data_IF_340965369457
#
_entry.id   IF_340965369457
#
_cell.length_a   1.000
_cell.length_b   1.000
_cell.length_c   1.000
_cell.angle_alpha   90.00
_cell.angle_beta   90.00
_cell.angle_gamma   90.00
#
_symmetry.space_group_name_H-M   'P 1'
#
loop_
_entity.id
_entity.type
_entity.pdbx_description
1 polymer ?
#
# COMPACT_ATOMS: atom_id res chain seq x y z
N UNK A 1 -4.27 31.03 -3.52
CA UNK A 1 -4.50 30.01 -4.60
C UNK A 1 -5.47 28.67 -3.96
N UNK A 2 -6.69 28.87 -4.48
CA UNK A 2 -7.42 27.91 -4.36
C UNK A 2 -6.93 26.67 -4.72
N UNK A 3 -6.80 25.53 -4.17
CA UNK A 3 -6.52 24.34 -4.45
C UNK A 3 -7.42 23.76 -5.48
N UNK A 4 -7.01 23.51 -6.85
CA UNK A 4 -7.72 22.89 -7.57
C UNK A 4 -7.25 20.67 -7.82
N UNK A 5 -8.31 20.24 -7.32
CA UNK A 5 -8.00 18.64 -7.39
C UNK A 5 -7.61 18.22 -9.29
N UNK A 6 -6.41 18.33 -9.12
CA UNK A 6 -5.92 17.67 -10.36
C UNK A 6 -5.10 16.61 -10.57
N UNK A 7 -5.08 15.46 -11.24
CA UNK A 7 -4.36 14.69 -11.06
C UNK A 7 -2.83 15.19 -12.25
N UNK A 8 -1.79 15.25 -12.38
CA UNK A 8 -0.91 15.05 -13.23
C UNK A 8 -0.09 13.94 -13.77
N UNK A 9 0.43 14.40 -15.04
CA UNK A 9 1.68 12.99 -14.63
C UNK A 9 2.81 12.82 -14.25
N UNK A 10 3.23 12.24 -13.62
CA UNK A 10 5.00 12.49 -12.84
C UNK A 10 5.27 11.01 -13.21
N UNK A 11 6.49 11.01 -13.03
CA UNK A 11 7.16 9.66 -13.43
C UNK A 11 6.56 8.18 -12.50
N UNK A 12 5.88 7.27 -13.32
CA UNK A 12 5.44 6.20 -12.50
C UNK A 12 4.04 6.50 -11.66
N UNK A 13 3.64 7.47 -11.68
CA UNK A 13 2.30 7.65 -10.86
C UNK A 13 1.28 8.89 -11.39
N UNK A 14 0.83 8.93 -10.79
CA UNK A 14 -0.12 10.69 -11.32
C UNK A 14 -0.31 11.23 -9.95
N UNK A 15 -0.23 12.39 -9.62
CA UNK A 15 -0.28 13.31 -8.37
C UNK A 15 -0.84 14.32 -8.43
N UNK A 16 -1.72 14.46 -7.62
CA UNK A 16 -2.70 15.64 -7.10
C UNK A 16 -2.02 16.12 -6.08
N UNK A 17 -1.30 17.53 -6.71
CA UNK A 17 -0.24 18.25 -5.68
C UNK A 17 -0.96 19.51 -5.11
N UNK A 18 -1.34 18.78 -3.57
CA UNK A 18 -1.20 20.18 -2.84
C UNK A 18 -0.80 21.63 -2.91
N UNK A 19 -1.36 22.84 -3.27
CA UNK A 19 -0.82 23.82 -3.10
C UNK A 19 0.26 24.05 -1.47
N UNK A 20 -0.63 23.65 -0.22
CA UNK A 20 0.16 24.08 1.01
C UNK A 20 0.01 22.50 1.59
N UNK A 21 0.71 20.92 0.96
CA UNK A 21 0.81 19.97 1.59
C UNK A 21 1.12 20.04 2.92
N UNK A 22 0.12 19.41 3.70
CA UNK A 22 0.74 19.05 4.83
C UNK A 22 0.93 17.79 5.19
N UNK A 23 0.99 16.74 4.18
CA UNK A 23 1.23 15.30 4.14
C UNK A 23 1.16 14.63 2.81
N UNK A 24 1.92 13.40 2.55
CA UNK A 24 1.36 13.41 1.39
C UNK A 24 1.28 11.48 1.65
N UNK A 25 -0.12 11.32 0.62
CA UNK A 25 -0.91 9.74 0.53
C UNK A 25 -0.35 9.26 -0.17
N UNK A 26 0.09 7.89 -0.17
CA UNK A 26 0.41 7.29 -1.58
C UNK A 26 -0.23 5.98 -1.31
N UNK A 27 -1.37 6.32 -2.68
CA UNK A 27 -2.90 5.54 -2.64
C UNK A 27 -2.16 4.19 -3.75
N UNK A 28 -2.62 3.10 -2.56
CA UNK A 28 -2.58 1.73 -4.16
C UNK A 28 -3.99 1.05 -3.87
N UNK A 29 -4.66 0.74 -5.12
CA UNK A 29 -5.56 0.18 -4.87
C UNK A 29 -5.37 -1.31 -5.01
N UNK A 30 -6.59 -2.01 -5.45
CA UNK A 30 -6.74 -3.55 -5.53
C UNK A 30 -6.13 -3.89 -6.93
N UNK A 31 -6.74 -5.57 -7.31
CA UNK A 31 -6.59 -6.06 -8.89
C UNK A 31 -7.33 -5.29 -9.55
N UNK A 32 -7.19 -5.89 -10.96
CA UNK A 32 -7.93 -5.51 -11.94
C UNK A 32 -8.39 -4.04 -12.10
N UNK A 33 -9.59 -3.11 -11.86
CA UNK A 33 -9.83 -1.53 -11.87
C UNK A 33 -9.03 -1.39 -10.90
N UNK A 34 -8.83 -1.73 -9.67
CA UNK A 34 -8.38 -0.99 -8.79
C UNK A 34 -6.90 -0.93 -9.03
N UNK A 35 -6.10 -1.55 -10.22
CA UNK A 35 -4.95 -1.03 -10.33
C UNK A 35 -4.78 0.20 -11.07
N UNK A 36 -5.83 0.87 -11.06
CA UNK A 36 -5.67 2.53 -11.59
C UNK A 36 -6.11 3.48 -10.60
N UNK A 37 -5.61 3.86 -9.50
CA UNK A 37 -6.40 4.38 -8.73
C UNK A 37 -6.60 5.54 -8.91
N UNK A 38 -6.36 6.91 -10.04
CA UNK A 38 -7.17 7.81 -10.50
C UNK A 38 -8.31 8.25 -10.82
N UNK A 39 -9.16 6.80 -11.60
CA UNK A 39 -10.64 6.95 -11.74
C UNK A 39 -11.35 6.23 -10.46
N UNK A 40 -10.85 4.54 -10.15
CA UNK A 40 -11.40 3.94 -9.48
C UNK A 40 -11.42 4.22 -7.89
N UNK A 41 -10.62 5.45 -7.31
CA UNK A 41 -10.19 5.76 -6.30
C UNK A 41 -10.72 7.35 -6.15
N UNK A 42 -10.79 7.93 -7.38
CA UNK A 42 -10.96 9.32 -7.45
C UNK A 42 -11.86 9.93 -5.99
N UNK A 43 -12.97 9.45 -5.49
CA UNK A 43 -13.61 10.22 -4.71
C UNK A 43 -12.55 10.21 -3.16
N UNK A 44 -12.20 8.84 -2.87
CA UNK A 44 -11.38 8.73 -1.67
C UNK A 44 -10.47 10.20 -1.99
N UNK A 45 -9.49 9.97 -3.31
CA UNK A 45 -8.23 11.04 -3.14
C UNK A 45 -8.58 12.37 -3.18
N UNK A 46 -9.69 12.44 -4.09
CA UNK A 46 -10.27 14.25 -4.18
C UNK A 46 -10.49 14.74 -2.59
N UNK A 47 -11.11 13.53 -1.37
CA UNK A 47 -11.53 14.17 -0.07
C UNK A 47 -10.21 14.39 0.49
N UNK A 48 -8.88 13.70 0.44
CA UNK A 48 -7.77 13.60 1.01
C UNK A 48 -7.27 15.25 0.51
N UNK A 49 -7.24 15.01 -0.96
CA UNK A 49 -6.31 16.05 -1.25
C UNK A 49 -7.32 17.96 -0.70
N UNK A 50 -8.52 17.77 -0.72
CA UNK A 50 -9.38 18.32 0.05
C UNK A 50 -9.15 18.61 1.23
N UNK A 51 -8.34 18.02 2.13
CA UNK A 51 -8.48 18.00 3.23
C UNK A 51 -6.69 17.88 3.47
N UNK A 52 -5.80 18.60 2.57
CA UNK A 52 -4.69 19.25 2.95
C UNK A 52 -3.85 18.13 2.22
N UNK A 53 -3.81 17.23 2.10
CA UNK A 53 -2.75 16.20 1.52
C UNK A 53 -2.72 16.43 -0.24
N UNK A 54 -1.43 16.19 -0.34
CA UNK A 54 -1.02 15.49 -1.56
C UNK A 54 -1.34 14.30 -1.64
N UNK A 55 -1.95 13.85 -2.73
CA UNK A 55 -2.11 12.47 -3.14
C UNK A 55 -1.70 11.77 -4.39
N UNK A 56 -0.75 10.64 -4.01
CA UNK A 56 0.11 10.19 -4.93
C UNK A 56 -0.56 8.98 -5.86
N UNK A 57 -1.81 8.59 -6.46
CA UNK A 57 -2.06 7.62 -7.44
C UNK A 57 -0.70 6.71 -8.22
N UNK A 58 -0.57 5.39 -6.78
CA UNK A 58 0.01 4.20 -7.98
C UNK A 58 -0.15 3.33 -8.64
N UNK A 59 -0.22 3.44 -9.85
CA UNK A 59 -1.12 2.35 -10.51
C UNK A 59 0.17 1.05 -10.61
N UNK A 60 -0.19 -0.14 -11.16
CA UNK A 60 0.79 -1.37 -11.19
C UNK A 60 0.00 -2.31 -12.15
N UNK A 61 0.98 -2.93 -12.50
CA UNK A 61 0.81 -4.46 -13.14
C UNK A 61 0.48 -5.35 -12.84
N UNK A 62 -0.77 -5.86 -12.68
CA UNK A 62 -0.95 -6.99 -11.72
C UNK A 62 -0.59 -8.45 -12.56
N UNK A 63 0.11 -9.43 -11.69
CA UNK A 63 0.69 -10.41 -11.95
C UNK A 63 0.50 -11.15 -10.78
N UNK A 64 1.08 -12.62 -10.96
CA UNK A 64 1.18 -13.98 -9.87
C UNK A 64 2.10 -13.41 -9.05
N UNK A 65 3.33 -12.58 -9.52
CA UNK A 65 4.55 -12.15 -8.92
C UNK A 65 4.48 -11.30 -8.10
N UNK A 66 4.09 -10.85 -6.63
CA UNK A 66 3.72 -9.93 -6.41
C UNK A 66 5.41 -9.15 -5.78
N UNK A 67 6.21 -9.99 -4.84
CA UNK A 67 7.60 -9.58 -4.99
C UNK A 67 7.90 -8.05 -5.56
N UNK A 68 8.21 -8.56 -7.22
CA UNK A 68 8.87 -7.61 -8.07
C UNK A 68 8.04 -6.31 -8.31
N UNK A 69 7.02 -6.62 -7.91
CA UNK A 69 5.76 -5.21 -8.31
C UNK A 69 5.93 -4.65 -6.92
N UNK A 70 5.50 -5.02 -5.72
CA UNK A 70 5.98 -4.69 -4.68
C UNK A 70 7.71 -3.55 -4.39
N UNK A 71 8.60 -4.06 -4.65
CA UNK A 71 9.71 -3.68 -4.56
C UNK A 71 9.94 -2.82 -6.07
N UNK A 72 9.41 -2.99 -7.00
CA UNK A 72 9.02 -1.86 -8.06
C UNK A 72 8.49 -0.13 -7.53
N UNK A 73 7.55 -0.72 -6.61
CA UNK A 73 7.17 1.19 -5.96
C UNK A 73 7.89 2.04 -5.30
N UNK A 74 9.27 0.94 -4.63
CA UNK A 74 10.42 1.35 -3.94
C UNK A 74 11.09 1.77 -4.93
N UNK A 75 11.77 1.06 -5.79
CA UNK A 75 12.75 1.45 -6.64
C UNK A 75 12.38 3.03 -7.45
N UNK A 76 10.87 2.91 -7.67
CA UNK A 76 10.74 4.55 -8.62
C UNK A 76 10.99 5.66 -7.36
N UNK A 77 10.75 5.10 -6.15
CA UNK A 77 10.14 6.60 -4.91
C UNK A 77 11.31 7.47 -5.40
N UNK A 78 12.17 7.33 -5.39
CA UNK A 78 13.48 8.49 -5.79
C UNK A 78 12.70 9.47 -7.29
N UNK A 79 12.91 8.74 -8.04
CA UNK A 79 12.54 9.57 -9.16
C UNK A 79 11.15 10.15 -8.91
N UNK A 80 9.32 9.39 -8.91
CA UNK A 80 8.65 10.21 -8.23
C UNK A 80 8.57 11.39 -7.48
N UNK A 81 9.45 11.32 -6.18
CA UNK A 81 9.01 12.35 -5.84
C UNK A 81 10.65 13.68 -6.13
N UNK A 82 11.83 12.94 -6.67
CA UNK A 82 12.16 14.48 -7.41
C UNK A 82 11.13 15.00 -8.39
N UNK A 83 9.90 14.21 -9.44
CA UNK A 83 9.40 14.84 -10.26
C UNK A 83 8.17 15.53 -9.77
N UNK A 84 7.38 14.92 -8.57
CA UNK A 84 6.85 15.60 -7.54
C UNK A 84 7.52 17.28 -7.22
N UNK A 85 8.79 17.33 -6.54
CA UNK A 85 9.29 18.64 -6.37
C UNK A 85 9.07 19.46 -7.01
N UNK A 86 9.70 19.20 -8.56
CA UNK A 86 10.32 19.85 -9.76
C UNK A 86 8.55 20.28 -10.31
N UNK A 87 7.26 19.38 -10.11
CA UNK A 87 6.18 20.29 -10.46
C UNK A 87 5.60 20.78 -9.72
N UNK A 88 5.57 20.51 -8.03
CA UNK A 88 5.18 22.16 -7.17
C UNK A 88 5.93 23.24 -7.32
N UNK A 89 7.48 23.29 -7.71
CA UNK A 89 7.96 24.50 -7.98
C UNK A 89 7.70 25.37 -9.14
N UNK A 90 7.25 24.41 -10.46
CA UNK A 90 6.49 25.10 -11.29
C UNK A 90 5.44 25.93 -11.58
N UNK A 91 4.61 25.21 -10.14
CA UNK A 91 3.21 25.50 -9.92
C UNK A 91 3.91 26.42 -8.97
N UNK A 92 4.50 27.29 -8.41
CA UNK A 92 4.56 27.78 -6.83
C UNK A 92 3.69 27.83 -5.73
N UNK A 93 4.01 26.45 -6.18
CA UNK A 93 3.41 25.78 -4.60
C UNK A 93 4.32 25.30 -3.39
N UNK A 94 4.23 25.60 -2.74
CA UNK A 94 4.98 24.83 -0.87
C UNK A 94 5.61 23.70 -1.71
N UNK A 95 7.09 23.06 -1.10
CA UNK A 95 7.60 21.86 -1.81
C UNK A 95 8.36 21.12 -0.52
N UNK A 96 8.47 22.03 0.59
CA UNK A 96 9.48 21.41 1.53
C UNK A 96 9.43 20.43 2.06
N UNK A 97 7.87 19.91 2.12
CA UNK A 97 7.65 18.60 2.36
C UNK A 97 8.51 17.79 1.45
N UNK A 98 8.69 17.87 0.43
CA UNK A 98 8.74 16.79 -0.77
C UNK A 98 10.25 16.65 -0.76
N UNK A 99 11.55 17.94 -0.03
CA UNK A 99 12.53 17.94 0.28
C UNK A 99 12.98 16.99 1.24
N UNK A 100 11.81 16.38 1.93
CA UNK A 100 12.57 15.76 3.43
C UNK A 100 12.64 14.27 3.38
N UNK A 101 13.26 13.91 4.09
CA UNK A 101 13.33 12.29 3.58
C UNK A 101 12.47 11.44 4.42
N UNK A 102 11.49 10.70 3.75
CA UNK A 102 10.29 10.32 4.12
C UNK A 102 10.02 9.33 4.99
N UNK A 103 11.21 8.75 5.50
CA UNK A 103 11.82 7.87 6.22
C UNK A 103 12.33 8.77 8.23
N UNK A 104 12.60 9.54 7.80
CA UNK A 104 12.75 10.83 8.70
C UNK A 104 11.78 10.99 9.72
N UNK A 105 12.07 10.81 11.10
CA UNK A 105 11.03 11.04 12.21
C UNK A 105 10.39 12.32 12.06
N UNK A 106 8.87 11.97 12.31
CA UNK A 106 8.13 13.48 12.12
C UNK A 106 7.69 13.33 10.75
N UNK A 107 8.29 12.94 9.21
CA UNK A 107 8.07 12.62 8.22
C UNK A 107 5.89 12.80 8.32
N UNK A 108 5.68 13.33 7.27
CA UNK A 108 4.45 13.14 6.91
C UNK A 108 3.86 12.47 5.74
N UNK A 109 4.22 11.09 5.94
CA UNK A 109 3.74 10.28 4.78
C UNK A 109 3.19 9.30 4.98
N UNK A 110 2.09 8.68 4.09
CA UNK A 110 1.51 7.78 4.46
C UNK A 110 1.32 6.71 3.48
N UNK A 111 1.00 5.37 3.68
CA UNK A 111 0.38 4.30 2.66
C UNK A 111 -1.30 4.41 3.12
N UNK A 112 -1.71 4.42 1.67
CA UNK A 112 -3.10 3.90 1.68
C UNK A 112 -3.32 2.85 1.01
N UNK A 113 -3.48 1.56 1.47
CA UNK A 113 -3.93 0.21 0.30
C UNK A 113 -5.08 -0.13 0.34
N UNK A 114 -5.44 -0.71 -0.19
CA UNK A 114 -6.65 -1.56 -0.77
C UNK A 114 -6.92 -3.07 -1.35
N UNK A 115 -7.39 -3.85 -0.85
CA UNK A 115 -7.28 -5.67 -1.83
C UNK A 115 -5.69 -5.37 -1.08
N UNK A 116 -5.93 -6.10 -2.80
CA UNK A 116 -4.28 -6.75 -3.42
C UNK A 116 -3.17 -5.51 -2.69
N UNK A 117 -3.37 -4.49 -3.04
CA UNK A 117 -2.54 -2.97 -2.65
C UNK A 117 -2.15 -3.31 -0.92
N UNK A 118 -2.86 -3.98 0.12
CA UNK A 118 -2.39 -4.19 1.43
C UNK A 118 -1.52 -4.78 1.22
N UNK A 119 -1.30 -5.84 0.31
CA UNK A 119 -0.35 -6.90 0.57
C UNK A 119 0.73 -6.52 -0.12
N UNK A 120 0.88 -5.59 -1.36
CA UNK A 120 2.61 -4.57 -1.61
C UNK A 120 2.67 -3.80 -0.44
N UNK A 121 1.95 -2.94 0.07
CA UNK A 121 2.26 -2.15 1.90
C UNK A 121 2.53 -3.12 2.56
N UNK A 122 2.33 -4.02 3.07
CA UNK A 122 2.49 -5.67 4.11
C UNK A 122 4.02 -6.23 3.43
N UNK A 123 4.28 -6.08 1.98
CA UNK A 123 5.58 -6.78 1.47
C UNK A 123 7.03 -5.79 1.93
N UNK A 124 6.56 -4.39 1.53
CA UNK A 124 7.52 -3.24 1.28
C UNK A 124 7.44 -3.08 3.14
N UNK A 125 6.79 -2.91 4.30
CA UNK A 125 7.16 -2.82 5.74
C UNK A 125 7.71 -4.37 5.78
N UNK A 126 7.67 -5.32 5.18
CA UNK A 126 9.22 -6.70 5.43
C UNK A 126 10.35 -6.12 5.16
N UNK A 127 10.13 -5.48 3.60
CA UNK A 127 11.68 -5.30 3.60
C UNK A 127 11.96 -4.21 4.17
N UNK A 128 11.59 -2.91 5.16
CA UNK A 128 12.23 -2.22 6.00
C UNK A 128 12.53 -2.69 6.88
N UNK A 129 12.84 -4.31 7.44
CA UNK A 129 13.58 -4.71 8.29
C UNK A 129 14.68 -4.47 7.79
N UNK A 130 15.48 -4.43 6.49
CA UNK A 130 16.46 -4.87 5.45
C UNK A 130 17.20 -3.51 5.94
N UNK A 131 16.85 -2.41 6.43
CA UNK A 131 18.22 -1.62 7.33
C UNK A 131 18.77 -2.33 8.64
N UNK A 132 18.20 -3.50 9.23
CA UNK A 132 19.02 -3.85 10.20
C UNK A 132 18.88 -4.93 10.01
N UNK A 133 18.45 -5.91 9.16
CA UNK A 133 18.47 -7.36 9.28
C UNK A 133 19.10 -7.63 7.51
N UNK A 134 19.99 -9.02 7.57
CA UNK A 134 20.30 -9.38 6.20
C UNK A 134 18.72 -10.32 5.48
N UNK A 135 18.57 -10.63 4.23
CA UNK A 135 17.23 -10.77 3.85
C UNK A 135 16.72 -12.14 4.05
N UNK A 136 17.98 -12.97 4.32
CA UNK A 136 17.64 -14.48 4.75
C UNK A 136 16.96 -14.22 6.31
N UNK A 137 17.47 -13.22 6.92
CA UNK A 137 16.82 -13.23 8.40
C UNK A 137 15.65 -12.59 8.60
N UNK A 138 14.98 -11.76 7.32
CA UNK A 138 13.22 -11.70 7.14
C UNK A 138 12.72 -12.96 6.39
N UNK A 139 13.67 -13.52 5.49
CA UNK A 139 12.29 -14.14 4.98
C UNK A 139 12.32 -15.89 5.68
N UNK A 140 13.15 -15.93 6.72
CA UNK A 140 13.56 -17.13 7.05
C UNK A 140 13.20 -18.72 6.30
N UNK A 141 12.58 -19.51 7.05
CA UNK A 141 11.86 -20.36 6.19
C UNK A 141 10.25 -20.07 5.50
N UNK A 142 9.97 -19.00 5.61
CA UNK A 142 8.66 -18.69 4.89
C UNK A 142 8.89 -18.80 3.34
N UNK A 143 9.47 -18.90 2.64
CA UNK A 143 9.74 -19.24 1.25
C UNK A 143 10.88 -19.69 1.02
N UNK A 144 10.64 -20.69 -0.60
CA UNK A 144 11.62 -21.21 -0.86
C UNK A 144 13.20 -20.46 -1.41
N UNK A 145 14.51 -20.99 -1.55
CA UNK A 145 15.53 -20.82 -2.13
C UNK A 145 15.25 -20.26 -3.52
N UNK A 146 14.54 -20.34 -4.41
CA UNK A 146 13.98 -19.97 -6.08
C UNK A 146 13.68 -18.04 -5.92
N UNK A 147 12.98 -18.45 -4.87
CA UNK A 147 11.56 -17.05 -4.42
C UNK A 147 12.93 -16.50 -3.73
N UNK A 148 13.65 -16.42 -2.59
CA UNK A 148 14.53 -15.33 -2.05
C UNK A 148 15.50 -15.51 -3.10
N UNK A 149 16.24 -15.98 -4.09
CA UNK A 149 17.28 -15.87 -4.96
C UNK A 149 16.39 -14.64 -6.15
N UNK A 150 15.29 -14.54 -6.10
CA UNK A 150 14.18 -13.86 -7.03
C UNK A 150 14.30 -12.28 -6.53
N UNK A 151 13.98 -12.22 -4.92
CA UNK A 151 13.95 -11.49 -4.42
C UNK A 151 15.05 -10.61 -4.64
N UNK A 152 16.44 -11.32 -3.98
CA UNK A 152 17.32 -10.44 -4.10
C UNK A 152 17.99 -10.44 -5.36
N UNK A 153 17.54 -10.72 -6.54
CA UNK A 153 17.80 -10.20 -7.83
C UNK A 153 17.05 -9.17 -8.35
N UNK A 154 15.95 -8.94 -7.65
CA UNK A 154 14.70 -7.61 -7.48
C UNK A 154 15.81 -6.77 -6.90
N UNK A 155 16.10 -7.12 -5.81
CA UNK A 155 16.59 -5.98 -4.53
C UNK A 155 17.94 -5.21 -5.11
N UNK A 156 18.85 -6.59 -6.13
CA UNK A 156 20.05 -5.55 -6.84
C UNK A 156 20.34 -4.05 -6.82
N UNK A 157 19.44 -3.09 -7.52
CA UNK A 157 19.43 -2.10 -7.97
C UNK A 157 18.66 -0.86 -7.18
N UNK A 158 18.14 -1.47 -5.91
CA UNK A 158 17.04 -0.67 -4.95
C UNK A 158 17.89 0.06 -3.90
N UNK A 159 18.04 1.19 -3.79
CA UNK A 159 18.78 2.37 -2.50
C UNK A 159 17.67 1.40 -1.24
N UNK A 160 18.36 1.11 -0.41
CA UNK A 160 17.58 0.66 0.56
C UNK A 160 17.10 1.72 1.48
N UNK A 161 17.51 2.82 1.26
CA UNK A 161 17.00 4.20 2.23
C UNK A 161 15.59 4.34 1.53
N UNK A 162 15.30 4.16 0.26
CA UNK A 162 13.92 4.08 -0.06
C UNK A 162 13.31 2.83 -0.27
N UNK A 163 13.11 2.12 0.00
CA UNK A 163 13.02 0.61 0.35
C UNK A 163 11.96 0.73 1.45
N UNK A 164 12.72 1.69 2.76
CA UNK A 164 12.24 1.38 4.24
C UNK A 164 10.85 2.56 4.11
N UNK A 165 9.94 1.35 4.45
CA UNK A 165 8.62 2.86 5.32
C UNK A 165 8.67 3.21 6.79
N UNK A 166 9.81 3.37 7.38
CA UNK A 166 10.38 3.33 8.82
C UNK A 166 9.58 4.86 9.06
N UNK A 167 8.73 5.35 9.66
CA UNK A 167 7.84 6.22 9.97
C UNK A 167 6.91 6.24 9.13
N UNK A 168 6.48 5.43 8.07
CA UNK A 168 5.55 5.98 7.02
C UNK A 168 4.29 5.23 7.22
N UNK A 169 3.43 5.78 8.23
CA UNK A 169 2.06 5.16 8.58
C UNK A 169 1.38 4.30 7.69
N UNK A 170 0.89 3.03 7.51
CA UNK A 170 0.16 2.72 6.90
C UNK A 170 -1.75 2.24 6.89
N UNK A 171 -2.39 2.55 6.06
CA UNK A 171 -4.13 2.22 6.32
C UNK A 171 -4.19 1.49 5.13
N UNK A 172 -4.44 -0.20 5.97
CA UNK A 172 -5.13 -1.09 5.21
C UNK A 172 -6.47 -1.48 4.92
N UNK A 173 -6.94 -1.11 3.64
CA UNK A 173 -8.83 -0.90 3.79
C UNK A 173 -9.00 -2.10 2.82
N UNK A 174 -9.95 -2.84 3.89
CA UNK A 174 -10.67 -4.47 2.91
C UNK A 174 -9.37 -5.25 2.54
N UNK A 175 -8.30 -5.56 3.72
CA UNK A 175 -7.31 -6.24 3.15
C UNK A 175 -7.55 -7.98 2.69
N UNK A 176 -6.77 -8.36 2.07
CA UNK A 176 -6.39 -9.55 1.10
C UNK A 176 -5.35 -10.09 0.70
N UNK A 177 -4.93 -11.27 1.22
CA UNK A 177 -4.13 -11.77 1.17
C UNK A 177 -4.39 -13.36 0.50
N UNK A 178 -4.75 -13.70 -0.63
CA UNK A 178 -5.48 -14.38 -1.24
C UNK A 178 -4.38 -15.14 -2.36
N UNK A 179 -4.60 -16.53 -2.43
CA UNK A 179 -3.81 -17.31 -3.88
C UNK A 179 -4.44 -17.34 -5.10
N UNK A 180 -4.25 -17.99 -5.79
CA UNK A 180 -4.69 -17.72 -7.86
C UNK A 180 -5.80 -18.13 -7.50
N UNK A 181 -6.50 -18.64 -6.72
CA UNK A 181 -7.61 -18.74 -6.94
C UNK A 181 -9.02 -17.69 -6.81
N UNK A 182 -8.49 -16.53 -6.59
CA UNK A 182 -8.88 -15.17 -6.38
C UNK A 182 -8.97 -14.83 -8.09
N UNK A 183 -8.01 -15.03 -8.89
CA UNK A 183 -7.77 -14.52 -9.96
C UNK A 183 -8.03 -15.72 -11.10
N UNK A 184 -8.38 -16.81 -10.81
CA UNK A 184 -8.73 -17.49 -11.90
C UNK A 184 -10.15 -18.43 -11.48
N UNK A 185 -11.05 -18.38 -12.35
CA UNK A 185 -12.52 -18.53 -11.17
C UNK A 185 -12.88 -20.22 -11.55
N UNK A 186 -11.63 -20.82 -12.39
CA UNK A 186 -12.13 -21.81 -11.76
C UNK A 186 -10.94 -23.39 -11.16
N UNK A 187 -11.68 -23.61 -9.96
CA UNK A 187 -10.97 -24.03 -8.94
C UNK A 187 -9.59 -25.48 -9.42
N UNK A 188 -9.97 -26.18 -10.02
CA UNK A 188 -9.02 -26.94 -10.82
C UNK A 188 -7.75 -27.06 -11.26
N UNK A 189 -8.13 -25.56 -12.28
CA UNK A 189 -7.30 -24.64 -12.80
C UNK A 189 -6.81 -23.92 -11.81
N UNK A 190 -6.52 -23.28 -11.30
CA UNK A 190 -6.23 -22.47 -9.78
C UNK A 190 -5.31 -23.90 -9.17
N UNK A 191 -5.65 -24.79 -8.50
CA UNK A 191 -4.79 -26.06 -8.10
C UNK A 191 -4.06 -26.27 -9.20
N UNK A 192 -4.31 -26.82 -10.38
CA UNK A 192 -3.25 -26.96 -11.20
C UNK A 192 -2.18 -26.14 -11.75
N UNK A 193 -2.17 -24.60 -11.76
CA UNK A 193 -1.68 -23.77 -11.45
C UNK A 193 -0.28 -23.42 -10.22
N UNK A 194 -0.95 -23.32 -9.35
CA UNK A 194 -0.42 -23.67 -7.49
C UNK A 194 0.75 -24.87 -8.14
N UNK A 195 -0.34 -26.46 -8.27
CA UNK A 195 1.33 -27.71 -8.44
C UNK A 195 2.01 -27.18 -9.29
N UNK A 196 1.80 -26.59 -10.45
CA UNK A 196 2.80 -26.02 -11.29
C UNK A 196 3.79 -25.20 -11.26
N UNK A 197 3.72 -24.57 -10.08
CA UNK A 197 4.47 -23.29 -9.40
C UNK A 197 4.38 -22.05 -10.26
N UNK A 198 3.37 -22.04 -11.11
CA UNK A 198 2.89 -20.84 -11.79
C UNK A 198 1.69 -19.82 -10.87
N UNK A 199 1.35 -20.06 -9.51
CA UNK A 199 0.68 -19.67 -8.78
C UNK A 199 0.90 -18.42 -8.46
N UNK A 200 0.34 -17.85 -7.33
CA UNK A 200 0.91 -16.44 -6.67
C UNK A 200 1.41 -16.48 -6.26
N UNK A 201 2.45 -15.92 -5.89
CA UNK A 201 4.07 -15.71 -5.06
C UNK A 201 4.08 -14.64 -4.91
N UNK A 202 4.44 -14.46 -2.99
CA UNK A 202 4.29 -15.54 -2.00
C UNK A 202 2.86 -15.83 -1.97
N UNK A 203 2.56 -16.93 -1.29
CA UNK A 203 1.42 -17.82 -1.58
C UNK A 203 0.93 -16.68 0.00
N UNK A 204 -0.56 -16.96 0.31
CA UNK A 204 -1.11 -16.59 1.27
C UNK A 204 -0.56 -17.21 3.12
N UNK A 205 -0.19 -18.55 2.74
CA UNK A 205 0.81 -19.13 3.84
C UNK A 205 2.00 -18.56 4.18
N UNK A 206 2.97 -18.13 2.96
CA UNK A 206 4.28 -17.53 3.01
C UNK A 206 3.80 -15.86 3.28
N UNK A 207 3.16 -15.31 3.15
CA UNK A 207 2.98 -13.87 3.25
C UNK A 207 2.59 -13.66 4.84
N UNK A 208 1.88 -14.46 5.56
CA UNK A 208 1.42 -14.59 6.62
C UNK A 208 2.69 -15.39 7.90
N UNK A 209 3.54 -15.82 7.41
CA UNK A 209 4.91 -16.58 8.10
C UNK A 209 5.57 -15.52 7.74
N UNK A 210 5.65 -14.64 7.13
CA UNK A 210 6.68 -13.52 6.91
C UNK A 210 5.87 -11.82 7.57
N UNK A 211 4.81 -11.83 7.85
CA UNK A 211 3.94 -10.74 8.66
C UNK A 211 4.44 -11.34 10.20
N UNK A 212 4.33 -12.77 10.43
CA UNK A 212 4.59 -13.05 11.78
C UNK A 212 5.68 -12.52 12.51
N UNK A 213 6.82 -12.72 11.25
CA UNK A 213 8.27 -13.00 11.65
C UNK A 213 8.43 -11.74 11.98
N UNK A 214 8.07 -10.44 11.29
CA UNK A 214 8.34 -9.17 11.50
C UNK A 214 8.32 -8.22 12.63
N UNK A 215 8.96 -7.72 13.06
CA UNK A 215 9.31 -6.51 14.31
C UNK A 215 8.24 -5.46 14.04
N UNK A 216 7.93 -5.16 12.64
CA UNK A 216 7.38 -4.04 11.73
C UNK A 216 5.76 -4.05 11.99
N UNK A 217 4.54 -3.26 11.57
CA UNK A 217 3.16 -3.14 11.55
C UNK A 217 2.86 -1.96 12.82
N UNK A 218 3.62 -1.57 13.17
CA UNK A 218 3.56 -0.68 14.55
C UNK A 218 2.88 0.52 14.29
N UNK A 219 2.68 0.84 13.08
CA UNK A 219 2.07 2.52 12.38
C UNK A 219 0.92 2.07 11.92
N UNK A 220 0.51 0.95 11.42
CA UNK A 220 -0.21 0.50 10.90
C UNK A 220 -1.76 0.45 11.35
N UNK A 221 -2.54 0.62 10.98
CA UNK A 221 -4.26 0.75 10.77
C UNK A 221 -5.27 -0.10 9.97
N UNK A 222 -6.03 -0.88 10.19
CA UNK A 222 -6.91 -1.54 9.76
C UNK A 222 -8.13 -0.94 9.69
N UNK A 223 -8.73 -0.42 7.92
CA UNK A 223 -10.23 -0.49 8.02
C UNK A 223 -10.85 -1.42 7.44
N UNK A 224 -12.08 -2.43 7.71
CA UNK A 224 -12.57 -3.54 7.41
C UNK A 224 -13.93 -3.01 7.40
N UNK A 225 -14.89 -4.08 6.48
CA UNK A 225 -16.09 -3.99 6.32
C UNK A 225 -16.68 -5.30 6.39
N UNK A 226 -18.39 -4.80 7.55
CA UNK A 226 -19.26 -6.00 7.88
C UNK A 226 -19.68 -6.90 7.08
N UNK A 227 -19.62 -6.59 5.73
CA UNK A 227 -20.12 -7.20 3.92
C UNK A 227 -19.47 -7.46 3.55
N UNK A 228 -18.22 -7.34 4.06
CA UNK A 228 -16.82 -7.80 2.80
C UNK A 228 -16.54 -9.64 2.74
N UNK A 229 -17.68 -10.09 1.96
CA UNK A 229 -17.60 -11.38 1.95
C UNK A 229 -15.83 -11.89 1.17
N UNK A 230 -15.32 -11.17 0.54
CA UNK A 230 -13.60 -11.34 -0.29
C UNK A 230 -13.13 -11.90 0.69
N UNK A 231 -12.62 -10.53 1.63
CA UNK A 231 -12.01 -10.28 2.81
C UNK A 231 -12.10 -10.89 3.54
N UNK A 232 -13.65 -11.85 4.09
CA UNK A 232 -14.00 -12.68 5.11
C UNK A 232 -13.42 -13.97 4.47
N UNK A 233 -13.80 -14.46 3.16
CA UNK A 233 -13.48 -15.91 2.83
C UNK A 233 -12.47 -15.87 2.73
N UNK A 234 -10.93 -14.62 2.26
CA UNK A 234 -9.72 -14.84 2.28
C UNK A 234 -9.02 -14.98 4.12
N UNK A 235 -9.88 -15.07 4.84
CA UNK A 235 -9.66 -14.82 6.55
C UNK A 235 -8.69 -13.84 6.92
N UNK A 236 -8.11 -13.23 5.97
CA UNK A 236 -6.77 -12.23 5.93
C UNK A 236 -7.19 -11.12 7.13
N UNK A 237 -8.68 -10.38 7.55
CA UNK A 237 -8.68 -9.55 8.29
C UNK A 237 -8.90 -10.11 9.55
N UNK A 238 -9.54 -11.46 9.92
CA UNK A 238 -9.48 -11.84 11.19
C UNK A 238 -8.10 -12.41 11.42
N UNK A 239 -6.77 -13.37 10.53
CA UNK A 239 -5.58 -13.16 10.32
C UNK A 239 -4.54 -12.22 11.02
N UNK A 240 -4.89 -11.03 11.18
CA UNK A 240 -4.68 -9.77 10.70
C UNK A 240 -4.95 -9.42 12.46
N UNK A 241 -6.12 -9.34 13.18
CA UNK A 241 -6.67 -9.07 14.23
C UNK A 241 -6.21 -10.02 15.26
N UNK A 242 -6.36 -11.68 14.92
CA UNK A 242 -5.71 -12.07 15.92
C UNK A 242 -4.21 -12.25 16.35
N UNK A 243 -3.12 -12.09 14.83
CA UNK A 243 -2.16 -12.09 15.50
C UNK A 243 -0.90 -10.76 15.27
N UNK A 244 -1.73 -9.35 15.04
CA UNK A 244 -1.11 -8.01 14.63
C UNK A 244 -2.16 -7.43 15.84
N UNK A 245 -3.01 -7.48 16.01
CA UNK A 245 -4.23 -6.59 17.01
C UNK A 245 -3.54 -5.79 18.34
N UNK A 246 -2.18 -6.52 18.48
CA UNK A 246 -1.61 -5.52 19.65
C UNK A 246 -0.95 -4.50 19.04
N UNK A 247 -0.45 -4.60 17.88
CA UNK A 247 0.52 -3.92 17.26
C UNK A 247 -0.43 -3.02 15.99
N UNK A 248 -1.17 -3.06 15.77
CA UNK A 248 -2.00 -2.40 15.38
C UNK A 248 -2.89 -1.04 15.90
N UNK A 249 -2.32 0.67 15.38
CA UNK A 249 -2.53 1.86 16.14
C UNK A 249 -4.00 1.83 15.96
N UNK A 250 -4.80 1.53 15.38
CA UNK A 250 -6.10 1.86 14.83
C UNK A 250 -7.25 0.42 14.16
N UNK A 251 -7.99 0.05 14.31
CA UNK A 251 -8.92 -1.12 13.50
C UNK A 251 -10.08 -0.19 13.48
N UNK A 252 -10.55 -0.08 12.58
CA UNK A 252 -11.97 0.03 12.06
C UNK A 252 -12.68 -1.04 11.84
N UNK A 253 -14.54 -0.81 11.64
CA UNK A 253 -15.11 -1.66 11.45
C UNK A 253 -16.43 -0.61 10.91
N UNK A 254 -16.23 -0.62 9.59
CA UNK A 254 -17.78 0.11 8.93
C UNK A 254 -18.29 -0.82 8.25
N UNK A 255 -19.61 -0.38 8.07
CA UNK A 255 -20.45 -0.74 7.40
C UNK A 255 -20.04 -1.04 5.68
N UNK A 256 -20.02 -1.61 4.98
CA UNK A 256 -19.79 -1.96 3.34
C UNK A 256 -19.06 -3.37 2.65
N UNK A 257 -19.55 -3.40 1.81
CA UNK A 257 -18.50 -4.64 0.97
C UNK A 257 -17.66 -4.21 0.68
N UNK A 258 -16.46 -5.10 0.07
CA UNK A 258 -14.80 -5.00 -0.72
C UNK A 258 -15.12 -4.30 -1.67
N UNK A 259 -15.80 -3.45 -2.39
CA UNK A 259 -15.44 -2.56 -3.40
C UNK A 259 -15.54 -1.18 -2.61
N UNK A 260 -16.79 -0.98 -1.48
CA UNK A 260 -16.48 0.40 -0.63
C UNK A 260 -15.82 1.68 -0.96
N UNK A 261 -14.44 0.84 -1.06
CA UNK A 261 -13.56 2.08 -1.53
C UNK A 261 -13.54 2.49 -2.98
N UNK A 262 -14.65 1.84 -3.61
CA UNK A 262 -14.09 2.74 -5.10
C UNK A 262 -15.62 3.80 -4.99
N UNK A 263 -14.72 4.77 -5.77
CA UNK A 263 -15.93 5.85 -6.48
C UNK A 263 -15.23 6.73 -7.40
N UNK A 264 -16.26 7.42 -8.11
CA UNK A 264 -15.65 8.45 -8.68
C UNK A 264 -16.00 10.18 -8.59
N UNK A 265 -16.99 10.37 -8.89
CA UNK A 265 -17.93 12.09 -8.89
C UNK A 265 -18.49 11.47 -7.60
N UNK A 266 -19.08 10.22 -7.31
CA UNK A 266 -19.94 10.07 -5.74
C UNK A 266 -18.84 8.90 -5.10
N UNK A 267 -18.94 8.47 -3.76
CA UNK A 267 -18.11 7.91 -3.48
C UNK A 267 -18.73 7.62 -2.07
N UNK A 268 -18.02 6.86 -0.91
CA UNK A 268 -18.79 6.48 0.79
C UNK A 268 -18.13 7.80 1.40
N UNK A 269 -18.93 8.99 1.68
CA UNK A 269 -18.49 9.97 2.49
C UNK A 269 -18.22 8.94 4.23
N UNK A 270 -18.63 8.53 4.76
CA UNK A 270 -17.96 8.06 6.04
C UNK A 270 -17.23 7.07 6.11
N UNK A 271 -16.78 6.47 4.95
CA UNK A 271 -15.34 5.63 4.41
C UNK A 271 -14.34 7.00 4.56
N UNK A 272 -14.37 8.24 3.20
CA UNK A 272 -13.71 9.03 2.90
C UNK A 272 -13.36 9.46 4.66
N UNK A 273 -14.31 10.32 5.40
CA UNK A 273 -14.22 10.94 6.59
C UNK A 273 -12.80 10.08 7.43
N UNK A 274 -13.47 8.60 7.60
CA UNK A 274 -12.76 8.06 8.59
C UNK A 274 -11.42 7.47 8.12
N UNK A 275 -11.40 7.37 6.84
CA UNK A 275 -9.89 7.61 6.51
C UNK A 275 -9.02 8.64 6.76
N UNK A 276 -9.74 10.15 6.37
CA UNK A 276 -8.88 11.38 6.87
C UNK A 276 -8.61 11.31 8.54
N UNK A 277 -9.52 10.90 8.90
CA UNK A 277 -9.61 10.86 10.80
C UNK A 277 -8.15 9.87 10.91
N UNK A 278 -8.43 9.18 10.47
CA UNK A 278 -7.42 7.47 10.81
C UNK A 278 -5.57 8.17 10.59
N UNK A 279 -5.73 8.51 9.00
CA UNK A 279 -4.33 9.33 8.65
C UNK A 279 -4.07 10.47 9.33
N UNK A 280 -5.07 11.15 10.07
CA UNK A 280 -4.64 12.29 11.17
C UNK A 280 -4.53 12.12 12.45
N UNK A 281 -4.91 10.80 13.18
CA UNK A 281 -4.44 10.06 14.35
C UNK A 281 -3.12 9.48 14.13
N UNK A 282 -3.00 8.94 13.22
CA UNK A 282 -1.45 8.51 12.60
C UNK A 282 -0.25 9.78 12.72
N UNK A 283 -0.79 10.73 12.06
CA UNK A 283 0.31 11.76 11.77
C UNK A 283 0.46 11.96 13.37
N UNK A 284 -0.10 11.89 14.55
CA UNK A 284 0.33 12.15 15.51
C UNK A 284 1.47 11.18 16.53
N UNK A 285 1.29 9.79 16.04
CA UNK A 285 2.59 9.01 16.57
C UNK A 285 3.87 9.02 15.61
N UNK A 286 3.83 9.56 14.98
CA UNK A 286 5.26 9.40 13.95
C UNK A 286 6.21 10.71 14.62
#
# INVERSE_FOLDING_TARGET
MNAEFKFRPIPFAWVAIHPKPIGVVQLIGGAFFGSFPTIFYRYIAKRLFESGYTVVARPFRFTFRHWPVAIGLVKEEKTLFQGILEEAKKLGYEYSIYQQDSSARGSNYFWLGHSLGTKYIALLELLSDLESKKLQEILGDCVGKDQEKQIEDSLRDAELKYISLINQPSVLMAPVISGTSSAVPVPFIADLVDRLGFGVLPTPEQTYCLIKNSRLFNLTALISFSKDKIAQQAGTVRWLEENLGNKLLIDEKLPGKHLTPLGWLRGNDQLADTVIQVITKLAERV
#
